data_IF_146780832034
#
_entry.id   IF_146780832034
#
_cell.length_a   1.000
_cell.length_b   1.000
_cell.length_c   1.000
_cell.angle_alpha   90.00
_cell.angle_beta   90.00
_cell.angle_gamma   90.00
#
_symmetry.space_group_name_H-M   'P 1'
#
loop_
_entity.id
_entity.type
_entity.pdbx_description
1 polymer ?
#
# COMPACT_ATOMS: atom_id res chain seq x y z
N UNK A 1 -14.08 -17.61 23.40
CA UNK A 1 -13.36 -17.66 22.33
C UNK A 1 -14.33 -17.16 21.47
N UNK A 2 -14.84 -16.55 20.53
CA UNK A 2 -15.71 -16.33 19.79
C UNK A 2 -16.04 -17.23 19.42
N UNK A 3 -17.47 -17.89 18.93
CA UNK A 3 -17.91 -19.58 18.28
C UNK A 3 -17.27 -19.76 16.75
N UNK A 4 -17.09 -18.50 15.83
CA UNK A 4 -16.67 -18.66 14.72
C UNK A 4 -15.20 -19.05 14.70
N UNK A 5 -14.24 -18.86 16.13
CA UNK A 5 -13.13 -19.44 15.48
C UNK A 5 -12.93 -20.84 16.19
N UNK A 6 -13.69 -21.14 17.22
CA UNK A 6 -13.38 -22.19 17.27
C UNK A 6 -14.24 -23.53 16.29
N UNK A 7 -15.53 -22.85 15.08
CA UNK A 7 -15.24 -23.82 13.70
C UNK A 7 -14.48 -23.86 13.26
N UNK A 8 -13.39 -22.94 13.04
CA UNK A 8 -12.27 -22.64 12.18
C UNK A 8 -11.30 -23.82 13.14
N UNK A 9 -10.68 -24.17 14.12
CA UNK A 9 -9.56 -24.70 14.52
C UNK A 9 -10.29 -26.65 14.51
N UNK A 10 -11.63 -26.51 15.15
CA UNK A 10 -12.11 -27.90 15.25
C UNK A 10 -12.29 -28.69 13.54
N UNK A 11 -12.42 -27.85 12.66
CA UNK A 11 -12.27 -28.42 10.81
C UNK A 11 -10.70 -28.52 10.69
N UNK A 12 -9.94 -28.32 11.46
CA UNK A 12 -8.46 -28.40 11.43
C UNK A 12 -8.06 -29.96 11.71
N UNK A 13 -7.84 -30.76 11.27
CA UNK A 13 -7.48 -31.91 11.36
C UNK A 13 -5.90 -31.71 12.70
N UNK A 14 -5.40 -30.81 12.28
CA UNK A 14 -4.30 -30.63 12.91
C UNK A 14 -4.10 -30.29 14.46
N UNK A 15 -5.79 -30.05 14.83
CA UNK A 15 -5.55 -29.34 16.08
C UNK A 15 -5.48 -30.21 16.99
N UNK A 16 -5.39 -32.04 16.68
CA UNK A 16 -5.39 -32.86 17.63
C UNK A 16 -4.18 -33.39 18.37
N UNK A 17 -2.84 -32.88 17.49
CA UNK A 17 -1.62 -32.70 17.30
C UNK A 17 -1.51 -31.88 18.87
N UNK A 18 -2.63 -30.57 19.53
CA UNK A 18 -2.62 -30.23 20.93
C UNK A 18 -2.65 -30.97 21.85
N UNK A 19 -3.83 -31.75 21.69
CA UNK A 19 -3.90 -32.47 22.88
C UNK A 19 -2.65 -33.55 22.66
N UNK A 20 -2.42 -34.26 21.97
CA UNK A 20 -0.99 -35.03 22.13
C UNK A 20 0.14 -34.50 22.45
N UNK A 21 0.40 -32.73 22.13
CA UNK A 21 1.47 -32.08 22.71
C UNK A 21 0.98 -32.05 24.50
N UNK A 22 -0.08 -31.77 24.69
CA UNK A 22 -0.39 -31.16 25.93
C UNK A 22 0.10 -32.54 27.14
N UNK A 23 -0.25 -33.97 26.46
CA UNK A 23 -0.69 -34.97 27.17
C UNK A 23 1.10 -35.24 27.47
N UNK A 24 1.67 -35.25 26.09
CA UNK A 24 3.39 -35.49 25.90
C UNK A 24 4.33 -34.65 26.67
N UNK A 25 3.87 -33.35 26.78
CA UNK A 25 4.46 -32.29 27.68
C UNK A 25 4.19 -32.33 29.23
N UNK A 26 3.38 -33.46 29.68
CA UNK A 26 2.63 -33.05 30.83
C UNK A 26 2.12 -32.30 30.98
N UNK A 27 1.75 -30.69 30.13
CA UNK A 27 1.05 -29.59 30.03
C UNK A 27 -0.59 -30.41 31.19
N UNK A 28 -0.69 -29.29 32.01
CA UNK A 28 -2.22 -29.53 32.26
C UNK A 28 -3.37 -28.52 31.97
N UNK A 29 -3.31 -28.13 30.51
CA UNK A 29 -3.80 -26.99 29.83
C UNK A 29 -5.07 -27.53 29.10
N UNK A 30 -6.21 -26.46 29.67
CA UNK A 30 -7.81 -27.19 29.27
C UNK A 30 -8.25 -26.46 28.07
N UNK A 31 -8.99 -26.95 27.41
CA UNK A 31 -9.64 -27.23 26.33
C UNK A 31 -9.39 -25.69 25.89
N UNK A 32 -9.87 -24.68 25.92
CA UNK A 32 -10.18 -23.34 25.98
C UNK A 32 -8.36 -22.88 25.77
N UNK A 33 -7.57 -22.90 26.33
CA UNK A 33 -5.83 -22.51 26.62
C UNK A 33 -5.84 -23.37 25.78
N UNK A 34 -5.89 -24.98 24.80
CA UNK A 34 -5.63 -25.17 23.43
C UNK A 34 -5.78 -24.56 22.39
N UNK A 35 -7.12 -24.17 22.05
CA UNK A 35 -7.25 -23.18 21.42
C UNK A 35 -6.64 -22.06 21.09
N UNK A 36 -6.98 -21.47 22.30
CA UNK A 36 -5.80 -20.59 22.08
C UNK A 36 -3.91 -20.34 21.93
N UNK A 37 -3.39 -21.18 22.48
CA UNK A 37 -2.34 -21.68 21.80
C UNK A 37 -2.33 -21.99 20.37
N UNK A 38 -3.22 -22.81 19.88
CA UNK A 38 -3.33 -23.04 18.30
C UNK A 38 -3.63 -21.84 17.97
N UNK A 39 -4.57 -20.61 18.04
CA UNK A 39 -4.16 -19.70 17.51
C UNK A 39 -3.24 -18.67 17.70
N UNK A 40 -2.37 -18.69 18.69
CA UNK A 40 -1.19 -17.96 18.68
C UNK A 40 -0.17 -18.96 17.61
N UNK A 41 -0.08 -19.85 17.19
CA UNK A 41 0.85 -20.39 16.82
C UNK A 41 0.76 -19.75 15.21
N UNK A 42 -1.08 -20.03 14.77
CA UNK A 42 -1.15 -19.64 13.30
C UNK A 42 -0.68 -17.66 13.09
N UNK A 43 -1.56 -17.38 14.06
CA UNK A 43 -1.12 -15.78 13.78
C UNK A 43 0.01 -15.30 14.32
N UNK A 44 1.03 -15.92 14.87
CA UNK A 44 2.47 -15.27 14.72
C UNK A 44 3.19 -16.04 13.52
N UNK A 45 2.73 -16.84 12.70
CA UNK A 45 3.42 -17.36 11.49
C UNK A 45 3.96 -18.26 12.25
N UNK A 46 4.07 -19.35 13.47
CA UNK A 46 4.85 -20.18 13.58
C UNK A 46 5.13 -21.52 12.93
N UNK A 47 4.18 -21.40 11.86
CA UNK A 47 3.74 -22.63 10.87
C UNK A 47 4.76 -22.08 9.56
N UNK A 48 4.98 -20.89 9.35
CA UNK A 48 5.40 -20.20 7.96
C UNK A 48 6.56 -21.08 7.31
N UNK A 49 6.11 -21.35 5.91
CA UNK A 49 7.17 -21.66 5.69
C UNK A 49 6.77 -23.87 5.59
N UNK A 50 5.20 -24.12 5.70
CA UNK A 50 4.60 -25.24 5.23
C UNK A 50 3.27 -25.17 5.11
N UNK A 51 3.32 -25.41 3.32
CA UNK A 51 2.64 -25.41 2.76
C UNK A 51 1.14 -26.15 2.95
N UNK A 52 1.57 -27.25 3.96
CA UNK A 52 0.05 -28.04 4.27
C UNK A 52 -0.46 -27.37 5.34
N UNK A 53 -0.22 -26.82 6.45
CA UNK A 53 -0.87 -26.00 7.16
C UNK A 53 -1.11 -24.53 7.18
N UNK A 54 -0.54 -24.09 6.13
CA UNK A 54 -0.96 -22.77 5.70
C UNK A 54 -2.29 -22.90 4.88
N UNK A 55 -1.97 -23.80 3.22
CA UNK A 55 -2.84 -23.90 2.55
C UNK A 55 -4.59 -24.43 3.30
N UNK A 56 -4.39 -25.66 4.58
CA UNK A 56 -5.14 -25.42 5.09
C UNK A 56 -5.93 -24.42 5.66
N UNK A 57 -4.94 -23.87 6.97
CA UNK A 57 -5.83 -22.89 7.23
C UNK A 57 -6.89 -21.68 6.62
N UNK A 58 -5.89 -21.69 4.95
CA UNK A 58 -6.59 -20.76 4.36
C UNK A 58 -7.89 -21.13 3.78
N UNK A 59 -7.98 -21.84 3.71
CA UNK A 59 -9.40 -23.06 3.12
C UNK A 59 -10.10 -22.95 4.11
N UNK A 60 -9.85 -22.90 5.54
CA UNK A 60 -10.95 -23.42 6.69
C UNK A 60 -11.43 -21.81 6.92
N UNK A 61 -10.82 -20.46 6.78
CA UNK A 61 -11.16 -19.40 6.58
C UNK A 61 -11.88 -19.02 5.81
N UNK A 62 -11.78 -19.86 4.11
CA UNK A 62 -12.43 -19.66 2.93
C UNK A 62 -13.91 -19.91 3.45
N UNK A 63 -13.68 -21.26 3.52
CA UNK A 63 -15.36 -22.22 3.92
C UNK A 63 -16.11 -21.70 4.89
N UNK A 64 -15.42 -20.97 5.97
CA UNK A 64 -16.44 -20.52 7.21
C UNK A 64 -16.85 -19.01 6.70
N UNK A 65 -16.41 -18.31 5.66
CA UNK A 65 -16.42 -16.87 5.55
C UNK A 65 -16.18 -15.83 6.60
N UNK A 66 -14.79 -15.99 6.97
CA UNK A 66 -14.44 -15.67 8.24
C UNK A 66 -14.18 -13.65 8.12
N UNK A 67 -14.82 -12.59 9.27
CA UNK A 67 -13.88 -11.77 9.10
C UNK A 67 -12.66 -11.40 8.33
N UNK A 68 -11.97 -12.06 8.21
CA UNK A 68 -10.17 -12.05 7.78
C UNK A 68 -10.51 -12.25 6.47
N UNK A 69 -11.23 -13.42 6.29
CA UNK A 69 -11.08 -13.61 4.75
C UNK A 69 -11.90 -12.83 4.06
N UNK A 70 -12.71 -12.44 4.99
CA UNK A 70 -14.09 -11.08 3.98
C UNK A 70 -12.96 -9.98 3.81
N UNK A 71 -11.78 -9.91 5.08
CA UNK A 71 -11.08 -8.70 5.17
C UNK A 71 -10.07 -8.64 3.81
N UNK A 72 -9.71 -9.50 3.37
CA UNK A 72 -8.80 -10.17 2.30
C UNK A 72 -9.24 -9.77 0.83
N UNK A 73 -10.69 -10.38 0.95
CA UNK A 73 -11.42 -10.09 -0.37
C UNK A 73 -11.97 -8.71 -0.77
N UNK A 74 -12.36 -8.07 0.86
CA UNK A 74 -12.75 -6.17 0.41
C UNK A 74 -11.00 -5.51 -0.13
N UNK A 75 -9.92 -6.33 0.54
CA UNK A 75 -8.95 -5.69 -0.03
C UNK A 75 -8.51 -5.77 -1.69
N UNK A 76 -8.79 -7.11 -1.97
CA UNK A 76 -8.72 -7.74 -2.90
C UNK A 76 -9.36 -6.43 -3.84
N UNK A 77 -10.28 -6.20 -3.69
CA UNK A 77 -11.78 -6.00 -4.58
C UNK A 77 -11.03 -3.86 -4.51
N UNK A 78 -10.78 -3.65 -3.40
CA UNK A 78 -10.35 -1.90 -3.55
C UNK A 78 -9.33 -1.77 -4.32
N UNK A 79 -8.05 -2.99 -3.91
CA UNK A 79 -6.73 -2.61 -4.88
C UNK A 79 -7.08 -3.17 -6.05
N UNK A 80 -8.09 -3.58 -6.78
CA UNK A 80 -8.05 -3.47 -8.27
C UNK A 80 -9.05 -2.86 -8.63
N UNK A 81 -10.15 -1.70 -7.75
CA UNK A 81 -10.60 -0.67 -8.23
C UNK A 81 -9.75 0.89 -8.31
N UNK A 82 -9.02 1.00 -7.29
CA UNK A 82 -7.99 1.89 -6.91
C UNK A 82 -6.83 2.04 -7.97
N UNK A 83 -6.11 0.76 -8.44
CA UNK A 83 -4.93 0.28 -8.60
C UNK A 83 -4.88 -0.47 -9.84
N UNK A 84 -5.99 -1.00 -10.46
CA UNK A 84 -6.35 -1.60 -11.58
C UNK A 84 -5.36 -3.04 -11.05
N UNK A 85 -4.91 -3.09 -10.48
CA UNK A 85 -4.07 -4.39 -10.33
C UNK A 85 -4.96 -5.62 -9.36
N UNK A 86 -4.31 -6.93 -9.75
CA UNK A 86 -5.05 -7.95 -9.57
C UNK A 86 -4.35 -8.57 -8.29
N UNK A 87 -4.80 -8.65 -7.35
CA UNK A 87 -4.16 -9.04 -5.95
C UNK A 87 -4.43 -10.99 -6.19
N UNK A 88 -3.04 -11.47 -5.68
CA UNK A 88 -2.78 -12.84 -5.77
C UNK A 88 -3.85 -13.59 -4.71
N UNK A 89 -5.39 -13.86 -4.67
CA UNK A 89 -6.05 -14.65 -3.89
C UNK A 89 -6.34 -15.79 -4.06
N UNK A 90 -6.02 -16.69 -5.21
CA UNK A 90 -6.03 -17.43 -5.71
C UNK A 90 -5.04 -18.83 -5.19
N UNK A 91 -3.86 -18.02 -4.75
CA UNK A 91 -2.57 -18.83 -4.20
C UNK A 91 -2.84 -18.80 -2.80
N UNK A 92 -3.04 -19.76 -2.30
CA UNK A 92 -3.20 -20.08 -0.83
C UNK A 92 -2.56 -19.83 0.24
N UNK A 93 -0.75 -19.85 -0.42
CA UNK A 93 -0.01 -19.25 0.40
C UNK A 93 -0.34 -17.80 1.11
N UNK A 94 -0.37 -16.93 -0.60
CA UNK A 94 -0.66 -15.71 -0.33
C UNK A 94 -1.49 -15.32 0.46
N UNK A 95 -2.87 -16.17 0.45
CA UNK A 95 -4.26 -16.49 1.43
C UNK A 95 -3.80 -16.54 2.77
N UNK A 96 -3.04 -17.29 3.32
CA UNK A 96 -2.67 -17.33 4.21
C UNK A 96 -2.02 -16.47 5.12
N UNK A 97 -1.38 -15.66 4.16
CA UNK A 97 -0.45 -15.01 4.74
C UNK A 97 -0.93 -13.33 4.81
N UNK A 98 -1.52 -12.85 4.09
CA UNK A 98 -3.38 -11.86 4.10
C UNK A 98 -4.12 -12.21 5.64
N UNK A 99 -4.82 -13.58 5.71
CA UNK A 99 -5.63 -13.91 6.83
C UNK A 99 -5.02 -13.70 7.96
N UNK A 100 -3.67 -13.79 8.04
CA UNK A 100 -2.60 -14.13 9.70
C UNK A 100 -2.57 -12.94 9.91
N UNK A 101 -1.92 -11.98 9.10
CA UNK A 101 -2.23 -10.51 9.65
C UNK A 101 -3.66 -10.10 10.08
N UNK A 102 -4.43 -10.70 9.51
CA UNK A 102 -5.68 -9.32 10.13
C UNK A 102 -5.99 -10.47 11.31
N UNK A 103 -5.95 -11.75 11.66
CA UNK A 103 -6.02 -12.19 12.59
C UNK A 103 -5.23 -12.12 13.52
N UNK A 104 -3.80 -11.05 13.52
CA UNK A 104 -2.85 -11.18 14.31
C UNK A 104 -2.92 -8.96 15.11
N UNK A 105 -4.11 -8.51 13.73
CA UNK A 105 -4.23 -7.32 14.77
C UNK A 105 -5.48 -7.25 15.27
N UNK A 106 -6.74 -8.44 15.15
CA UNK A 106 -7.54 -8.27 15.83
C UNK A 106 -7.17 -9.32 17.18
N UNK A 107 -6.07 -10.00 17.25
CA UNK A 107 -5.51 -10.77 18.63
C UNK A 107 -4.99 -9.33 19.75
N UNK A 108 -4.34 -8.55 18.73
CA UNK A 108 -3.60 -7.06 19.70
C UNK A 108 -4.26 -5.52 19.41
N UNK A 109 -5.99 -6.38 19.05
CA UNK A 109 -6.84 -4.70 19.44
C UNK A 109 -6.29 -3.80 20.12
N UNK A 110 -6.22 -2.72 20.27
CA UNK A 110 -5.75 -2.01 20.87
C UNK A 110 -4.01 -1.51 21.57
N UNK A 111 -3.68 -2.27 21.34
CA UNK A 111 -1.92 -2.11 21.68
C UNK A 111 -1.53 -1.81 19.72
N UNK A 112 -0.59 -0.56 20.09
CA UNK A 112 -0.65 -0.12 18.56
C UNK A 112 0.79 -0.83 18.02
N UNK A 113 1.32 -1.30 19.23
CA UNK A 113 3.11 -1.83 18.52
C UNK A 113 3.07 -3.04 19.43
N UNK A 114 3.33 -4.44 19.64
CA UNK A 114 3.94 -4.90 19.93
C UNK A 114 5.72 -5.41 19.90
N UNK A 115 6.02 -4.40 19.01
CA UNK A 115 7.21 -4.43 17.98
C UNK A 115 8.25 -3.41 17.88
N UNK A 116 7.54 -2.38 17.55
CA UNK A 116 7.77 -0.12 18.11
C UNK A 116 7.70 0.27 18.82
N UNK A 117 8.60 1.27 19.39
CA UNK A 117 7.87 2.53 20.29
C UNK A 117 7.78 3.41 19.17
N UNK A 118 7.20 3.29 18.18
CA UNK A 118 6.89 4.49 16.87
C UNK A 118 6.14 4.61 16.06
N UNK A 119 5.13 5.55 15.66
CA UNK A 119 4.01 5.69 15.15
C UNK A 119 4.53 5.33 13.74
N UNK A 120 4.61 4.39 12.58
CA UNK A 120 4.65 4.52 11.20
C UNK A 120 3.87 5.53 10.86
N UNK A 121 2.70 5.54 10.95
CA UNK A 121 2.00 6.79 10.19
C UNK A 121 2.30 8.01 10.33
N UNK A 122 2.90 8.61 11.52
CA UNK A 122 3.65 9.61 11.84
C UNK A 122 4.34 9.87 10.84
N UNK A 123 5.69 8.72 10.84
CA UNK A 123 6.86 8.70 9.86
C UNK A 123 6.39 9.10 8.76
N UNK A 124 5.44 8.31 8.02
CA UNK A 124 5.31 8.24 6.78
C UNK A 124 4.02 9.76 6.39
N UNK A 125 3.48 10.01 7.36
CA UNK A 125 3.24 11.26 7.02
C UNK A 125 4.01 12.20 6.93
N UNK A 126 4.75 12.47 7.78
CA UNK A 126 6.08 13.36 8.03
C UNK A 126 7.27 13.66 6.62
N UNK A 127 7.36 11.95 6.12
CA UNK A 127 8.81 11.96 4.85
C UNK A 127 7.90 11.79 3.75
N UNK A 128 6.87 11.04 4.07
CA UNK A 128 6.36 10.85 2.30
C UNK A 128 4.65 11.21 2.38
N UNK A 129 4.01 12.38 2.80
CA UNK A 129 3.28 12.90 2.72
C UNK A 129 2.03 11.99 1.47
N UNK A 130 2.53 12.38 0.13
CA UNK A 130 1.72 11.46 -0.99
C UNK A 130 1.38 9.94 -0.32
N UNK A 131 2.11 9.36 0.19
CA UNK A 131 2.18 7.88 0.24
C UNK A 131 1.08 7.67 1.61
N UNK A 132 1.33 8.96 2.04
CA UNK A 132 0.55 8.87 3.36
C UNK A 132 -0.84 9.13 3.30
N UNK A 133 -0.93 10.18 1.65
CA UNK A 133 -2.21 10.64 1.64
C UNK A 133 -3.37 9.30 0.50
N UNK A 134 -2.05 8.57 -0.21
CA UNK A 134 -2.86 7.34 -1.34
C UNK A 134 -3.29 6.42 0.31
N UNK A 135 -2.30 5.72 1.46
CA UNK A 135 -3.30 5.62 2.40
C UNK A 135 -4.26 5.44 3.17
N UNK A 136 -4.42 6.49 3.39
CA UNK A 136 -5.64 7.18 3.90
C UNK A 136 -7.01 7.01 3.09
N UNK A 137 -6.49 7.49 1.68
CA UNK A 137 -7.71 7.03 0.54
C UNK A 137 -7.70 5.92 0.71
N UNK A 138 -6.95 5.25 0.76
CA UNK A 138 -7.16 3.28 0.57
C UNK A 138 -8.09 3.18 1.90
N UNK A 139 -7.50 3.44 3.34
CA UNK A 139 -8.51 3.55 4.07
C UNK A 139 -10.06 3.68 4.23
N UNK A 140 -10.10 4.77 3.22
CA UNK A 140 -11.76 5.60 3.05
C UNK A 140 -12.52 4.63 2.62
N UNK A 141 -11.60 4.31 0.86
CA UNK A 141 -12.50 2.96 0.37
C UNK A 141 -12.30 1.52 0.96
N UNK A 142 -11.42 1.25 1.46
CA UNK A 142 -11.69 -0.06 2.69
C UNK A 142 -12.82 -0.72 3.26
N UNK A 143 -13.09 0.77 3.84
CA UNK A 143 -14.38 1.12 5.07
C UNK A 143 -15.57 0.96 4.23
N UNK A 144 -15.38 1.75 2.92
CA UNK A 144 -16.76 1.97 2.27
C UNK A 144 -17.17 0.88 1.64
N UNK A 145 -16.62 -0.21 1.65
CA UNK A 145 -16.89 -1.55 0.60
C UNK A 145 -17.09 -2.42 2.02
N UNK A 146 -16.60 -2.32 3.04
CA UNK A 146 -16.72 -3.32 3.97
C UNK A 146 -17.70 -3.64 4.73
N UNK A 147 -18.40 -4.76 5.09
CA UNK A 147 -19.47 -4.85 5.86
C UNK A 147 -19.19 -4.34 7.73
N UNK A 148 -20.01 -4.56 8.34
CA UNK A 148 -20.26 -4.23 9.77
C UNK A 148 -18.74 -5.09 10.30
N UNK A 149 -18.64 -6.28 10.18
CA UNK A 149 -17.78 -7.11 10.83
C UNK A 149 -16.10 -6.60 10.38
N UNK A 150 -15.90 -6.53 8.84
CA UNK A 150 -14.49 -5.84 8.24
C UNK A 150 -14.50 -4.82 9.20
N UNK A 151 -15.65 -3.57 9.04
CA UNK A 151 -15.41 -2.17 9.57
C UNK A 151 -14.86 -2.28 10.90
N UNK A 152 -15.35 -3.58 11.55
CA UNK A 152 -14.61 -3.07 13.02
C UNK A 152 -13.36 -4.07 13.23
N UNK A 153 -12.82 -4.61 12.45
CA UNK A 153 -11.41 -4.77 12.12
C UNK A 153 -10.74 -4.09 11.62
N UNK A 154 -11.07 -3.24 10.52
CA UNK A 154 -10.63 -1.97 9.67
C UNK A 154 -10.03 -1.06 11.05
N UNK A 155 -10.62 -0.61 12.23
CA UNK A 155 -10.70 -0.14 13.19
C UNK A 155 -9.30 0.27 14.16
N UNK A 156 -8.60 -1.07 13.71
CA UNK A 156 -7.19 -1.16 14.34
C UNK A 156 -6.91 -0.93 12.95
N UNK A 157 -6.77 0.24 12.86
CA UNK A 157 -5.64 0.83 11.35
C UNK A 157 -4.44 1.00 11.79
N UNK A 158 -4.12 1.12 12.61
CA UNK A 158 -2.51 1.22 13.16
C UNK A 158 -1.78 0.02 12.65
N UNK A 159 -2.32 -1.34 13.55
CA UNK A 159 -1.68 -2.60 13.40
C UNK A 159 -2.01 -3.14 11.88
N UNK A 160 -2.89 -2.65 10.80
CA UNK A 160 -3.08 -2.86 9.29
C UNK A 160 -2.09 -1.94 8.61
N UNK A 161 -1.63 -0.74 8.98
CA UNK A 161 -1.01 0.11 8.15
C UNK A 161 -0.01 -0.01 7.72
N UNK A 162 1.13 -0.62 8.38
CA UNK A 162 2.32 -1.12 7.66
C UNK A 162 2.22 -2.21 6.80
N UNK A 163 1.48 -3.85 6.88
CA UNK A 163 0.94 -4.66 6.07
C UNK A 163 0.61 -4.13 4.81
N UNK A 164 -0.87 -3.05 5.04
CA UNK A 164 -1.07 -2.65 3.66
C UNK A 164 -0.01 -1.76 3.23
N UNK A 165 0.49 -0.73 3.62
CA UNK A 165 1.55 -0.13 3.27
C UNK A 165 2.84 -1.01 2.67
N UNK A 166 3.23 -2.24 2.93
CA UNK A 166 4.24 -3.20 2.41
C UNK A 166 3.79 -3.55 1.06
N UNK A 167 2.53 -4.12 1.11
CA UNK A 167 1.55 -4.49 0.02
C UNK A 167 1.74 -3.68 -0.96
N UNK A 168 1.27 -2.39 -0.93
CA UNK A 168 1.35 -1.17 -1.93
C UNK A 168 3.09 -0.97 -2.40
N UNK A 169 4.06 -1.07 -1.56
CA UNK A 169 5.32 -0.80 -2.08
C UNK A 169 5.83 -2.50 -2.50
N UNK A 170 5.32 -3.29 -2.23
CA UNK A 170 5.95 -4.29 -2.76
C UNK A 170 5.55 -4.64 -4.28
N UNK A 171 4.44 -4.48 -4.84
CA UNK A 171 3.83 -4.51 -5.97
C UNK A 171 4.02 -2.85 -6.64
N UNK A 172 4.76 -2.29 -6.18
CA UNK A 172 5.09 -0.48 -7.06
C UNK A 172 3.59 -0.08 -7.28
N UNK A 173 2.87 -0.49 -6.50
CA UNK A 173 1.69 0.32 -6.49
C UNK A 173 1.67 1.42 -6.44
N UNK A 174 2.27 2.24 -5.47
CA UNK A 174 2.71 3.68 -5.20
C UNK A 174 2.57 4.89 -6.36
N UNK A 175 3.16 3.55 -7.35
CA UNK A 175 4.09 4.26 -8.70
C UNK A 175 2.60 4.71 -9.98
N UNK A 176 1.96 3.73 -9.57
CA UNK A 176 0.67 3.49 -10.58
C UNK A 176 -0.16 4.54 -9.97
N UNK A 177 -0.09 5.65 -8.92
CA UNK A 177 -1.17 6.92 -8.56
C UNK A 177 -0.05 7.46 -9.21
N UNK A 178 1.05 8.04 -9.89
CA UNK A 178 1.92 9.37 -10.20
C UNK A 178 1.19 9.99 -11.34
N UNK A 179 0.41 10.67 -11.12
CA UNK A 179 -0.36 11.49 -12.23
C UNK A 179 0.68 12.41 -12.85
N UNK A 180 0.98 12.42 -14.07
CA UNK A 180 2.42 12.72 -14.47
C UNK A 180 1.80 14.02 -14.82
N UNK A 181 2.90 14.79 -14.46
CA UNK A 181 3.35 16.27 -14.57
C UNK A 181 3.26 16.97 -16.01
N UNK A 182 2.47 17.39 -16.32
CA UNK A 182 1.96 17.65 -17.99
C UNK A 182 2.80 18.91 -18.09
N UNK A 183 4.22 19.03 -18.38
CA UNK A 183 5.11 19.99 -18.63
C UNK A 183 4.51 20.87 -20.28
N UNK A 184 4.64 21.65 -20.60
CA UNK A 184 5.14 22.28 -22.21
C UNK A 184 6.53 23.13 -22.35
N UNK A 185 7.00 22.56 -22.78
CA UNK A 185 8.24 23.10 -22.77
C UNK A 185 8.51 24.24 -24.51
N UNK A 186 8.24 25.30 -24.45
CA UNK A 186 8.69 26.61 -25.70
C UNK A 186 9.94 26.40 -25.74
N UNK A 187 10.76 26.89 -26.85
CA UNK A 187 11.85 27.22 -26.66
C UNK A 187 12.14 28.48 -28.39
N UNK A 188 12.65 29.30 -28.31
CA UNK A 188 12.71 29.94 -29.26
C UNK A 188 14.23 29.09 -30.07
N UNK A 189 14.65 28.46 -29.47
CA UNK A 189 15.36 27.46 -30.42
C UNK A 189 15.17 26.33 -31.18
N UNK A 190 15.84 25.63 -32.40
CA UNK A 190 15.98 24.19 -32.84
C UNK A 190 15.05 23.13 -31.83
N UNK A 191 13.89 22.35 -32.73
CA UNK A 191 13.40 21.74 -31.97
C UNK A 191 14.21 19.97 -31.38
N UNK A 192 15.77 20.44 -31.49
CA UNK A 192 16.70 19.72 -31.08
C UNK A 192 16.98 19.93 -29.25
N UNK A 193 17.03 21.19 -29.02
CA UNK A 193 17.22 21.61 -28.04
C UNK A 193 16.31 21.30 -26.80
N UNK A 194 14.98 21.42 -27.45
CA UNK A 194 13.64 21.11 -27.16
C UNK A 194 13.99 19.54 -26.31
N UNK A 195 14.23 18.84 -27.45
CA UNK A 195 14.39 17.22 -27.31
C UNK A 195 15.43 17.14 -25.84
N UNK A 196 16.30 17.68 -26.07
CA UNK A 196 17.55 17.53 -24.89
C UNK A 196 17.00 17.73 -23.68
N UNK A 197 16.61 19.38 -23.68
CA UNK A 197 15.67 19.48 -22.64
C UNK A 197 15.00 18.37 -21.59
N UNK A 198 13.95 18.07 -22.44
CA UNK A 198 13.05 17.16 -22.04
C UNK A 198 13.44 15.44 -21.45
N UNK A 199 14.81 15.74 -21.92
CA UNK A 199 15.82 14.12 -21.68
C UNK A 199 16.36 14.86 -20.59
N UNK A 200 16.84 16.15 -20.55
CA UNK A 200 18.30 16.37 -19.42
C UNK A 200 17.03 16.48 -18.39
N UNK A 201 15.92 17.16 -18.11
CA UNK A 201 14.91 16.96 -16.87
C UNK A 201 14.20 15.67 -16.82
N UNK A 202 14.01 14.41 -17.57
CA UNK A 202 13.94 13.01 -17.15
C UNK A 202 14.87 12.54 -16.26
N UNK A 203 15.77 12.74 -16.66
CA UNK A 203 17.24 12.66 -16.20
C UNK A 203 17.73 12.74 -15.00
N UNK A 204 17.19 14.09 -14.79
CA UNK A 204 17.65 14.54 -13.29
C UNK A 204 16.39 14.28 -11.99
N UNK A 205 14.98 14.32 -12.98
CA UNK A 205 13.86 14.14 -11.88
C UNK A 205 13.15 13.13 -12.24
N UNK A 206 12.92 12.25 -13.00
CA UNK A 206 12.25 11.04 -13.77
C UNK A 206 12.15 10.20 -12.84
N UNK A 207 13.97 9.77 -11.56
CA UNK A 207 13.20 8.53 -10.60
C UNK A 207 12.27 9.10 -9.58
N UNK A 208 12.11 10.45 -9.49
CA UNK A 208 11.08 11.21 -8.26
C UNK A 208 9.69 11.63 -8.98
N UNK A 209 9.44 11.75 -9.90
CA UNK A 209 8.49 12.69 -10.88
C UNK A 209 8.15 11.88 -11.98
N UNK A 210 6.79 11.57 -12.57
CA UNK A 210 6.28 10.91 -13.82
C UNK A 210 5.89 12.23 -14.24
N UNK A 211 6.68 12.74 -16.01
CA UNK A 211 6.32 13.34 -16.59
C UNK A 211 5.91 13.16 -18.20
N UNK A 212 4.61 14.02 -18.33
CA UNK A 212 3.91 13.52 -20.34
C UNK A 212 4.56 15.25 -20.62
N UNK A 213 5.44 15.20 -21.51
CA UNK A 213 5.89 16.61 -22.50
C UNK A 213 5.18 16.78 -23.31
N UNK A 214 4.95 18.39 -23.73
CA UNK A 214 4.16 18.46 -24.79
C UNK A 214 5.03 19.44 -25.67
N UNK A 215 4.40 19.58 -26.81
CA UNK A 215 5.18 21.09 -27.74
C UNK A 215 4.26 21.81 -27.59
N UNK A 216 4.83 22.75 -28.20
CA UNK A 216 3.84 23.95 -28.86
C UNK A 216 2.12 24.38 -29.64
N UNK A 217 1.83 23.42 -29.92
CA UNK A 217 0.41 22.77 -30.16
C UNK A 217 -0.35 22.65 -29.32
N UNK A 218 -0.06 22.26 -27.97
CA UNK A 218 -0.80 22.13 -26.35
C UNK A 218 -1.20 23.72 -26.35
N UNK A 219 -2.33 23.94 -26.14
CA UNK A 219 -2.89 24.70 -24.90
C UNK A 219 -2.32 25.15 -23.60
N UNK A 220 -1.62 26.02 -23.00
CA UNK A 220 -1.20 26.40 -21.82
C UNK A 220 -2.17 26.06 -21.06
N UNK A 221 -3.17 26.27 -21.33
CA UNK A 221 -4.31 25.59 -20.43
C UNK A 221 -4.81 23.92 -19.95
N UNK A 222 -3.85 23.43 -20.64
CA UNK A 222 -3.93 21.58 -20.57
C UNK A 222 -2.70 21.48 -20.20
N UNK A 223 -2.07 22.00 -19.56
CA UNK A 223 -0.75 21.55 -19.06
C UNK A 223 -0.49 22.37 -17.21
N UNK A 224 -0.07 21.42 -16.54
CA UNK A 224 0.55 22.02 -15.14
C UNK A 224 1.76 22.76 -14.45
N UNK A 225 2.68 22.77 -15.89
CA UNK A 225 3.81 24.04 -15.72
C UNK A 225 3.85 23.95 -17.58
N UNK A 226 4.59 25.27 -17.46
CA UNK A 226 5.24 25.74 -18.81
C UNK A 226 6.67 26.05 -18.54
N UNK A 227 7.89 25.31 -19.51
CA UNK A 227 9.06 25.92 -19.03
C UNK A 227 9.14 26.52 -20.02
N UNK A 228 10.22 27.85 -20.31
CA UNK A 228 10.86 28.93 -21.33
C UNK A 228 12.26 29.40 -21.52
N UNK A 229 12.84 29.66 -22.19
CA UNK A 229 13.88 30.11 -22.42
C UNK A 229 13.21 32.06 -22.74
N UNK A 230 12.47 31.90 -23.07
CA UNK A 230 11.51 33.56 -23.67
C UNK A 230 10.21 33.67 -22.58
N UNK A 231 10.11 34.51 -22.49
CA UNK A 231 9.04 35.32 -21.69
C UNK A 231 7.46 35.00 -21.99
N UNK A 232 6.84 34.28 -21.70
CA UNK A 232 5.18 34.26 -22.28
C UNK A 232 4.26 34.23 -21.36
N UNK A 233 2.98 34.58 -21.54
CA UNK A 233 2.29 34.91 -20.68
C UNK A 233 1.11 33.48 -20.36
N UNK A 234 1.52 33.20 -19.40
CA UNK A 234 0.89 31.69 -19.16
C UNK A 234 -0.12 31.62 -18.65
N UNK A 235 -0.84 32.92 -18.14
CA UNK A 235 -1.89 33.97 -17.43
C UNK A 235 -1.69 33.09 -16.11
N UNK A 236 -2.32 32.06 -15.66
CA UNK A 236 -2.22 31.56 -14.13
C UNK A 236 -1.21 30.13 -14.34
N UNK A 237 -0.98 29.76 -15.19
CA UNK A 237 0.04 28.24 -14.98
C UNK A 237 1.23 28.48 -14.78
N UNK A 238 1.95 27.85 -13.85
CA UNK A 238 3.31 28.28 -13.07
C UNK A 238 4.00 28.34 -14.77
N UNK A 239 5.25 29.35 -14.53
CA UNK A 239 6.36 29.51 -15.91
C UNK A 239 7.28 29.50 -15.04
N UNK A 240 8.49 28.50 -15.29
CA UNK A 240 9.79 28.04 -15.18
C UNK A 240 10.62 29.57 -16.69
N UNK A 241 10.97 30.60 -16.40
CA UNK A 241 12.32 31.05 -17.46
C UNK A 241 13.84 29.71 -17.47
N UNK A 242 14.34 29.65 -18.08
CA UNK A 242 15.20 28.36 -18.37
C UNK A 242 16.24 28.87 -19.45
N UNK A 243 17.58 29.25 -19.02
CA UNK A 243 18.25 29.26 -20.61
C UNK A 243 18.19 28.36 -20.86
N UNK A 244 19.12 28.76 -22.34
CA UNK A 244 19.53 27.68 -23.28
C UNK A 244 20.03 26.60 -22.80
N UNK A 245 21.14 27.08 -21.50
CA UNK A 245 21.83 26.04 -21.16
C UNK A 245 21.65 26.19 -19.43
N UNK A 246 20.87 25.57 -19.05
CA UNK A 246 19.95 25.85 -17.70
C UNK A 246 21.64 25.44 -16.47
N UNK A 247 21.23 26.53 -15.93
CA UNK A 247 22.26 26.55 -14.58
C UNK A 247 21.39 25.85 -13.64
N UNK A 248 22.43 25.32 -12.52
CA UNK A 248 21.84 24.71 -10.79
C UNK A 248 20.76 25.40 -10.21
N UNK A 249 20.87 26.95 -10.44
CA UNK A 249 19.94 27.90 -10.06
C UNK A 249 18.40 27.10 -10.74
N UNK A 250 18.84 26.88 -11.97
CA UNK A 250 17.70 26.71 -12.72
C UNK A 250 16.85 25.60 -12.54
N UNK A 251 17.79 24.02 -12.19
CA UNK A 251 17.61 23.31 -11.67
C UNK A 251 16.93 23.03 -10.89
N UNK A 252 17.47 23.96 -9.38
CA UNK A 252 16.80 24.05 -7.87
C UNK A 252 15.29 24.37 -8.17
N UNK A 253 15.22 25.51 -8.58
CA UNK A 253 13.74 25.98 -9.00
C UNK A 253 12.76 24.70 -9.44
N UNK A 254 12.92 24.18 -10.45
CA UNK A 254 12.44 23.41 -11.29
C UNK A 254 12.15 22.21 -10.02
N UNK A 255 12.91 21.77 -9.87
CA UNK A 255 12.79 20.42 -8.23
C UNK A 255 11.57 21.27 -7.10
N UNK A 256 12.29 22.37 -6.82
CA UNK A 256 11.07 23.06 -5.97
C UNK A 256 9.84 23.12 -6.40
N UNK A 257 9.56 23.85 -7.63
CA UNK A 257 7.83 23.47 -8.58
C UNK A 257 7.78 22.51 -8.74
N UNK A 258 8.17 21.34 -8.98
CA UNK A 258 7.57 19.97 -9.09
C UNK A 258 7.30 19.08 -7.89
N UNK A 259 8.02 19.94 -6.86
CA UNK A 259 7.73 19.47 -5.65
C UNK A 259 6.26 20.18 -5.18
N UNK A 260 6.25 21.47 -5.82
CA UNK A 260 4.99 21.86 -5.00
C UNK A 260 3.87 21.51 -5.73
N UNK A 261 3.85 21.08 -7.26
CA UNK A 261 2.93 20.92 -7.99
C UNK A 261 2.24 19.44 -7.80
N UNK A 262 3.37 18.31 -6.94
CA UNK A 262 2.74 17.41 -6.89
C UNK A 262 2.54 16.97 -5.38
N UNK A 263 2.40 17.99 -4.43
CA UNK A 263 2.32 18.11 -3.01
C UNK A 263 0.34 17.83 -3.29
#
# INVERSE_FOLDING_TARGET
MKIAKKQIIDNDPNFDLMWQWNKKGELTLNQDELYFLYQVIYVFGIIDGNPNYENRYALAHQKNQTHAYQAVMNLALVIKKTFNFQLGTTDLELMFNFIAFHERSTFFYGNSDVFFNRSYIMELKEEHPRKYQIMQKLKEQLVKHSNQSVTNLLANWEQLFLNYYFILDYYDLFAKKVTPVKILVQDDLHHTHRLWLMNKIRAYFGHSFAFEFYDYKTPVSKVDLVISNYYIDTKNCPLILMKNLPTERNWRQLGAMLYHLTK
#
